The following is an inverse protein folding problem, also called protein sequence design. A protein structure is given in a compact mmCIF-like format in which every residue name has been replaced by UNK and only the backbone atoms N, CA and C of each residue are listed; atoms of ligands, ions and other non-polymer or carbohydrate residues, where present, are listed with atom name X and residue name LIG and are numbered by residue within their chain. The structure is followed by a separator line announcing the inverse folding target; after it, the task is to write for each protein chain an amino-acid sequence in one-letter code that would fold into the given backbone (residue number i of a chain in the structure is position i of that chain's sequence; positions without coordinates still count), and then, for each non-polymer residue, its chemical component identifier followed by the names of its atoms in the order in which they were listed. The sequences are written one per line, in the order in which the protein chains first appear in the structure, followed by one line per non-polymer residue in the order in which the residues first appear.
data_IF_058075219221
#
_entry.id   IF_058075219221
#
_cell.length_a   1.000
_cell.length_b   1.000
_cell.length_c   1.000
_cell.angle_alpha   90.00
_cell.angle_beta   90.00
_cell.angle_gamma   90.00
#
_symmetry.space_group_name_H-M   'P 1'
#
loop_
_entity.id
_entity.type
_entity.pdbx_description
1 polymer ?
#
# COMPACT_ATOMS: atom_id res chain seq x y z
N UNK A 1 -11.98 4.49 -21.63
CA UNK A 1 -11.75 3.15 -21.03
C UNK A 1 -10.25 2.99 -21.08
N UNK A 2 -10.37 1.49 -19.82
CA UNK A 2 -8.71 1.83 -19.22
C UNK A 2 -8.84 0.44 -20.09
N UNK A 3 -7.04 0.42 -20.80
CA UNK A 3 -6.88 -1.08 -21.46
C UNK A 3 -5.32 -1.31 -20.91
N UNK A 4 -5.52 -3.11 -20.43
CA UNK A 4 -4.22 -3.47 -20.01
C UNK A 4 -3.57 -3.64 -21.40
N UNK A 5 -2.21 -2.45 -21.50
CA UNK A 5 -1.54 -3.12 -22.76
C UNK A 5 -1.28 -1.89 -23.54
N UNK A 6 -0.59 -1.43 -24.59
CA UNK A 6 0.13 -0.21 -25.03
C UNK A 6 -0.92 0.25 -26.18
N UNK A 7 -1.76 -0.18 -26.40
CA UNK A 7 -2.69 0.35 -27.06
C UNK A 7 -4.44 -0.31 -26.75
N UNK A 8 -5.55 0.10 -27.51
CA UNK A 8 -7.04 -0.38 -26.64
C UNK A 8 -7.09 -2.01 -27.34
N UNK A 9 -6.33 -2.75 -27.82
CA UNK A 9 -6.58 -4.42 -28.03
C UNK A 9 -5.82 -5.20 -27.04
N UNK A 10 -5.50 -4.25 -25.89
CA UNK A 10 -5.76 -5.44 -25.10
C UNK A 10 -6.82 -5.19 -23.91
N UNK A 11 -6.51 -6.24 -22.60
CA UNK A 11 -7.93 -6.53 -21.90
C UNK A 11 -8.60 -5.20 -21.53
N UNK A 12 -9.93 -4.82 -21.76
CA UNK A 12 -10.29 -3.94 -21.05
C UNK A 12 -10.86 -4.06 -19.70
N UNK A 13 -10.48 -2.85 -18.98
CA UNK A 13 -10.19 -3.18 -17.12
C UNK A 13 -11.99 -3.03 -16.65
N UNK A 14 -12.46 -2.47 -17.64
CA UNK A 14 -14.57 -2.21 -17.17
C UNK A 14 -14.98 -3.58 -17.32
N UNK A 15 -14.41 -4.41 -18.63
CA UNK A 15 -15.27 -5.71 -18.83
C UNK A 15 -14.76 -6.61 -17.96
N UNK A 16 -14.18 -6.34 -17.66
CA UNK A 16 -13.18 -7.82 -16.50
C UNK A 16 -13.72 -7.58 -14.99
N UNK A 17 -14.05 -6.03 -14.48
CA UNK A 17 -14.90 -5.77 -13.43
C UNK A 17 -16.35 -6.44 -13.65
N UNK A 18 -16.96 -6.10 -15.05
CA UNK A 18 -18.31 -6.24 -14.86
C UNK A 18 -18.52 -8.12 -15.19
N UNK A 19 -17.62 -8.58 -15.39
CA UNK A 19 -17.92 -10.00 -15.42
C UNK A 19 -17.31 -11.07 -14.65
N UNK A 20 -16.57 -10.25 -13.61
CA UNK A 20 -16.68 -10.77 -12.17
C UNK A 20 -17.69 -10.36 -11.14
N UNK A 21 -18.38 -9.41 -11.57
CA UNK A 21 -19.59 -8.81 -10.67
C UNK A 21 -19.05 -8.03 -9.41
N UNK A 22 -18.02 -7.23 -10.11
CA UNK A 22 -17.22 -6.19 -9.14
C UNK A 22 -18.22 -4.84 -9.31
N UNK A 23 -18.79 -4.88 -10.85
CA UNK A 23 -19.23 -3.52 -11.46
C UNK A 23 -20.33 -3.74 -11.87
N UNK A 24 -21.04 -2.61 -11.84
CA UNK A 24 -22.63 -2.71 -12.50
C UNK A 24 -22.50 -2.14 -13.93
N UNK A 25 -23.57 -2.49 -14.81
CA UNK A 25 -23.88 -1.63 -15.91
C UNK A 25 -24.74 -0.38 -15.79
N UNK A 26 -24.59 1.05 -16.27
CA UNK A 26 -25.82 2.01 -16.39
C UNK A 26 -26.17 1.62 -17.40
N UNK A 27 -27.17 0.92 -17.58
CA UNK A 27 -28.48 0.88 -18.49
C UNK A 27 -29.18 1.87 -19.10
N UNK A 28 -29.71 2.77 -18.00
CA UNK A 28 -30.32 4.05 -18.41
C UNK A 28 -29.91 5.11 -19.63
N UNK A 29 -30.20 6.01 -20.21
CA UNK A 29 -30.46 6.83 -20.71
C UNK A 29 -29.19 6.68 -22.18
N UNK A 30 -29.13 5.36 -22.45
CA UNK A 30 -28.46 4.94 -23.76
C UNK A 30 -29.81 5.33 -24.98
N UNK A 31 -29.14 6.57 -25.98
CA UNK A 31 -29.69 7.13 -27.29
C UNK A 31 -28.68 6.32 -28.34
N UNK A 32 -29.31 5.54 -29.09
CA UNK A 32 -28.41 4.90 -29.97
C UNK A 32 -27.77 3.41 -29.57
N UNK A 33 -27.38 2.58 -30.94
CA UNK A 33 -26.76 1.09 -30.47
C UNK A 33 -25.51 1.60 -30.81
N UNK A 34 -24.83 1.16 -29.17
CA UNK A 34 -23.29 1.26 -28.94
C UNK A 34 -22.87 0.33 -28.45
N UNK A 35 -22.20 -0.75 -29.27
CA UNK A 35 -21.29 -1.96 -29.76
C UNK A 35 -20.45 -2.79 -28.36
N UNK A 36 -20.08 -1.41 -27.51
CA UNK A 36 -18.71 -1.37 -26.60
C UNK A 36 -19.79 -1.87 -25.34
N UNK A 37 -20.99 -0.88 -25.05
CA UNK A 37 -22.02 -0.94 -24.13
C UNK A 37 -22.70 -2.44 -24.12
N UNK A 38 -23.23 -2.35 -25.34
CA UNK A 38 -24.00 -4.18 -25.54
C UNK A 38 -23.27 -5.47 -24.84
N UNK A 39 -21.94 -5.34 -25.33
CA UNK A 39 -21.15 -6.21 -24.57
C UNK A 39 -21.01 -6.04 -22.78
N UNK A 40 -20.82 -4.97 -22.58
CA UNK A 40 -20.77 -4.91 -20.90
C UNK A 40 -22.07 -5.67 -20.26
N UNK A 41 -23.17 -5.44 -20.79
CA UNK A 41 -24.71 -5.68 -21.15
C UNK A 41 -24.48 -7.43 -20.80
N UNK A 42 -24.04 -7.80 -22.27
CA UNK A 42 -23.66 -9.22 -21.98
C UNK A 42 -22.89 -9.99 -21.08
N UNK A 43 -21.90 -8.99 -20.80
CA UNK A 43 -21.13 -9.59 -19.61
C UNK A 43 -21.57 -9.51 -17.77
N UNK A 44 -22.28 -8.67 -17.92
CA UNK A 44 -22.79 -8.30 -16.50
C UNK A 44 -24.23 -9.28 -16.79
N UNK A 45 -24.57 -10.14 -17.42
CA UNK A 45 -25.56 -11.38 -17.54
C UNK A 45 -25.09 -12.19 -17.57
N UNK A 46 -24.09 -12.16 -18.22
CA UNK A 46 -23.10 -13.60 -17.32
C UNK A 46 -22.40 -14.18 -16.30
N UNK A 47 -22.48 -12.79 -15.63
CA UNK A 47 -21.63 -12.55 -14.27
C UNK A 47 -22.89 -13.09 -13.43
N UNK A 48 -24.57 -12.33 -13.82
CA UNK A 48 -25.33 -12.63 -13.01
C UNK A 48 -25.62 -14.38 -13.23
N UNK A 49 -25.61 -14.78 -14.15
CA UNK A 49 -26.01 -16.12 -14.43
C UNK A 49 -24.97 -17.02 -13.34
N UNK A 50 -23.68 -16.42 -13.57
CA UNK A 50 -22.79 -17.33 -12.69
C UNK A 50 -22.56 -16.95 -11.13
N UNK A 51 -23.33 -16.25 -10.72
CA UNK A 51 -23.56 -15.90 -9.25
C UNK A 51 -22.23 -15.25 -8.97
N UNK A 52 -21.47 -14.15 -9.81
CA UNK A 52 -20.31 -13.98 -9.31
C UNK A 52 -20.55 -12.78 -8.53
N UNK A 53 -19.14 -11.83 -7.79
CA UNK A 53 -18.93 -10.93 -6.55
C UNK A 53 -21.01 -10.44 -6.15
N UNK A 54 -20.84 -8.99 -6.72
CA UNK A 54 -21.93 -8.92 -6.52
C UNK A 54 -23.50 -10.05 -6.45
N UNK A 55 -23.45 -10.55 -7.43
CA UNK A 55 -24.47 -11.25 -7.77
C UNK A 55 -24.64 -12.59 -7.21
N UNK A 56 -23.46 -12.90 -6.06
CA UNK A 56 -23.68 -14.52 -5.16
C UNK A 56 -24.74 -13.84 -4.20
N UNK A 57 -25.08 -15.18 -3.71
CA UNK A 57 -26.34 -15.28 -2.64
C UNK A 57 -25.37 -14.88 -0.92
N UNK A 58 -26.69 -13.98 -0.06
CA UNK A 58 -25.82 -13.83 0.78
C UNK A 58 -25.45 -12.26 1.61
N UNK A 59 -26.01 -11.40 0.79
CA UNK A 59 -25.71 -10.13 0.76
C UNK A 59 -24.37 -9.40 1.40
N UNK A 60 -23.26 -10.34 0.66
CA UNK A 60 -21.88 -9.77 0.42
C UNK A 60 -21.47 -9.13 1.73
N UNK A 61 -22.28 -8.58 3.20
CA UNK A 61 -21.62 -8.33 4.19
C UNK A 61 -20.35 -9.22 4.81
N UNK A 62 -19.93 -10.46 4.24
CA UNK A 62 -18.20 -10.66 4.45
C UNK A 62 -17.46 -9.98 3.56
N UNK A 63 -17.95 -9.34 2.69
CA UNK A 63 -16.53 -8.68 2.32
C UNK A 63 -16.36 -6.83 2.42
N UNK A 64 -16.95 -6.50 3.65
CA UNK A 64 -17.68 -5.22 4.12
C UNK A 64 -15.95 -5.53 5.41
N UNK A 65 -15.06 -5.08 5.51
CA UNK A 65 -13.76 -4.59 5.99
C UNK A 65 -14.38 -4.13 7.32
N UNK A 66 -13.91 -4.99 8.77
CA UNK A 66 -13.89 -4.12 9.77
C UNK A 66 -12.41 -3.37 10.25
N UNK A 67 -12.69 -2.02 9.62
CA UNK A 67 -11.51 -1.32 9.41
C UNK A 67 -11.04 -0.56 10.88
N UNK A 68 -9.88 -0.84 11.27
CA UNK A 68 -9.09 -0.13 12.72
C UNK A 68 -8.54 0.32 12.53
N UNK A 69 -8.43 1.80 12.74
CA UNK A 69 -7.53 3.21 12.71
C UNK A 69 -6.90 3.12 14.18
N UNK A 70 -6.74 2.35 14.78
CA UNK A 70 -6.31 2.42 16.48
C UNK A 70 -5.97 1.17 17.19
N UNK A 71 -5.02 0.74 17.68
CA UNK A 71 -4.45 0.16 18.32
C UNK A 71 -4.42 0.05 19.74
N UNK A 72 -5.14 -0.41 20.47
CA UNK A 72 -5.43 -0.06 21.85
C UNK A 72 -4.05 0.17 22.62
N UNK A 73 -3.49 -1.30 22.40
CA UNK A 73 -2.18 -1.62 23.12
C UNK A 73 -0.92 -2.06 22.25
N UNK A 74 -0.28 -0.88 21.63
CA UNK A 74 0.39 -1.04 20.36
C UNK A 74 1.66 -2.03 20.93
N UNK A 75 1.85 -2.14 22.34
CA UNK A 75 3.33 -2.54 22.26
C UNK A 75 3.16 -4.29 22.43
N UNK A 76 1.80 -3.92 23.29
CA UNK A 76 1.46 -5.59 22.95
C UNK A 76 1.36 -6.34 21.96
N UNK A 77 0.58 -5.47 20.92
CA UNK A 77 0.26 -5.61 19.50
C UNK A 77 1.46 -5.99 19.27
N UNK A 78 2.24 -5.59 18.91
CA UNK A 78 3.72 -5.77 17.89
C UNK A 78 4.34 -6.90 18.83
N UNK A 79 4.35 -7.07 20.38
CA UNK A 79 5.21 -7.87 21.11
C UNK A 79 4.35 -9.46 20.49
N UNK A 80 3.35 -9.77 20.70
CA UNK A 80 2.61 -11.05 20.68
C UNK A 80 2.93 -11.30 19.21
N UNK A 81 3.16 -10.62 18.15
CA UNK A 81 4.13 -10.82 16.74
C UNK A 81 5.52 -11.64 16.41
N UNK A 82 5.97 -11.41 17.78
CA UNK A 82 7.27 -11.65 17.71
C UNK A 82 7.92 -11.36 16.78
N UNK A 83 8.42 -10.42 16.27
CA UNK A 83 8.50 -10.07 14.46
C UNK A 83 8.68 -10.98 13.74
N UNK A 84 7.35 -12.10 13.62
CA UNK A 84 7.59 -12.48 12.69
C UNK A 84 7.03 -11.71 11.23
N UNK A 85 6.94 -11.90 10.04
CA UNK A 85 6.78 -11.20 9.02
C UNK A 85 4.99 -11.31 8.89
N UNK A 86 4.22 -10.06 8.42
CA UNK A 86 3.15 -10.06 8.34
C UNK A 86 2.49 -9.05 7.10
N UNK A 87 1.58 -9.97 6.15
CA UNK A 87 1.12 -9.83 5.10
C UNK A 87 0.59 -8.41 5.49
N UNK A 88 0.76 -7.27 4.35
CA UNK A 88 0.04 -5.92 4.49
C UNK A 88 0.57 -5.19 2.71
N UNK A 89 -0.93 -4.18 2.56
CA UNK A 89 -0.97 -3.30 1.69
C UNK A 89 -0.32 -2.18 1.78
N UNK A 90 0.90 -1.44 1.10
CA UNK A 90 0.87 -0.11 1.40
C UNK A 90 0.45 0.84 0.53
N UNK A 91 -0.89 1.52 1.80
CA UNK A 91 -1.65 2.54 1.32
C UNK A 91 -1.96 3.38 1.08
N UNK A 92 -0.53 4.13 1.55
CA UNK A 92 -0.06 5.68 1.13
C UNK A 92 1.34 5.97 1.82
N UNK A 93 2.06 6.63 1.18
CA UNK A 93 3.48 7.23 1.66
C UNK A 93 3.37 8.80 2.08
N UNK A 94 3.52 8.64 2.99
CA UNK A 94 3.54 10.15 3.79
C UNK A 94 5.39 10.64 2.95
N UNK A 95 5.88 10.25 3.33
CA UNK A 95 7.93 10.56 2.84
C UNK A 95 8.29 9.22 2.66
N UNK A 96 9.50 8.79 2.13
CA UNK A 96 10.44 8.13 1.64
C UNK A 96 10.72 7.07 2.63
N UNK A 97 10.04 7.53 4.31
CA UNK A 97 10.40 6.50 5.09
C UNK A 97 9.69 6.25 5.65
N UNK A 98 8.39 6.95 5.61
CA UNK A 98 7.16 6.67 6.51
C UNK A 98 6.12 6.05 5.36
N UNK A 99 5.65 5.07 5.86
CA UNK A 99 4.20 5.02 5.14
C UNK A 99 2.84 4.40 6.04
N UNK A 100 1.54 4.28 5.47
CA UNK A 100 0.57 3.88 6.04
C UNK A 100 0.30 2.40 5.20
N UNK A 101 0.14 1.36 6.05
CA UNK A 101 0.17 0.16 6.13
C UNK A 101 -1.45 -0.28 6.27
N UNK A 102 -2.09 -1.54 5.41
CA UNK A 102 -3.46 -2.33 5.85
C UNK A 102 -2.91 -3.63 5.90
N UNK A 103 -2.55 -3.70 7.74
CA UNK A 103 -2.31 -5.29 7.82
C UNK A 103 -3.23 -6.15 7.92
N UNK A 104 -3.08 -7.12 7.57
CA UNK A 104 -4.00 -8.68 7.31
C UNK A 104 -3.15 -9.26 8.23
N UNK A 105 -4.72 -10.49 8.86
CA UNK A 105 -5.90 -10.32 7.93
C UNK A 105 -6.91 -9.23 8.55
N UNK A 106 -6.55 -8.39 9.71
CA UNK A 106 -7.74 -8.23 10.59
C UNK A 106 -8.34 -6.63 10.33
N UNK A 107 -7.10 -5.98 9.01
CA UNK A 107 -7.20 -4.96 8.71
C UNK A 107 -7.15 -3.67 9.45
N UNK A 108 -5.76 -3.86 10.10
CA UNK A 108 -5.45 -2.43 11.21
C UNK A 108 -4.35 -1.69 9.58
N UNK A 109 -5.22 -0.22 9.68
CA UNK A 109 -4.77 0.37 9.20
C UNK A 109 -3.44 1.43 9.97
N UNK A 110 -2.36 1.29 10.13
CA UNK A 110 -1.04 1.71 10.55
C UNK A 110 -0.21 2.29 10.34
N UNK A 111 0.24 3.19 10.63
CA UNK A 111 1.54 4.48 10.02
C UNK A 111 2.74 3.68 10.70
N UNK A 112 3.58 3.15 9.60
CA UNK A 112 5.08 2.40 9.61
C UNK A 112 5.88 3.42 9.44
N UNK A 113 6.89 3.55 10.33
CA UNK A 113 7.95 4.27 9.91
C UNK A 113 9.19 3.37 10.02
N UNK A 114 9.89 3.54 8.60
CA UNK A 114 11.48 2.62 8.98
C UNK A 114 12.34 2.54 9.77
N UNK A 115 12.55 1.63 10.28
CA UNK A 115 13.28 1.82 11.81
C UNK A 115 14.77 1.91 10.68
N UNK A 116 15.70 2.00 11.57
CA UNK A 116 17.38 2.36 11.20
C UNK A 116 17.74 3.82 10.29
N UNK A 117 16.35 4.10 9.89
CA UNK A 117 16.80 5.46 8.86
C UNK A 117 15.50 6.23 9.33
N UNK A 118 15.90 7.74 8.35
CA UNK A 118 14.93 8.99 8.15
C UNK A 118 15.61 9.02 7.00
N UNK A 119 14.35 9.60 5.98
CA UNK A 119 14.18 10.13 4.61
C UNK A 119 13.58 11.59 5.16
N UNK A 120 14.68 12.88 4.39
CA UNK A 120 13.58 14.20 4.20
C UNK A 120 11.87 14.39 4.41
N UNK A 121 11.88 15.21 4.75
CA UNK A 121 10.01 14.62 4.97
C UNK A 121 9.69 16.46 4.91
N UNK A 122 8.23 16.29 5.08
CA UNK A 122 7.53 17.72 4.18
C UNK A 122 7.33 18.18 5.76
N UNK A 123 7.94 19.61 5.37
CA UNK A 123 7.74 20.94 7.04
C UNK A 123 6.04 21.28 6.40
N UNK A 124 5.44 21.02 8.05
CA UNK A 124 3.92 21.56 7.74
C UNK A 124 3.80 22.72 8.69
N UNK A 125 3.35 23.72 7.91
CA UNK A 125 3.35 25.64 8.80
C UNK A 125 1.62 25.14 9.25
N UNK A 126 1.61 26.16 9.47
CA UNK A 126 0.21 26.17 10.80
C UNK A 126 -0.71 26.63 9.94
N UNK A 127 -0.76 26.91 8.40
CA UNK A 127 -1.86 27.20 7.76
C UNK A 127 -2.09 26.09 6.60
N UNK A 128 -1.70 25.05 7.02
CA UNK A 128 -1.55 23.84 6.13
C UNK A 128 -0.14 23.75 5.28
N UNK A 129 0.18 24.65 4.57
CA UNK A 129 1.22 24.54 3.99
C UNK A 129 2.22 23.61 3.83
N UNK A 130 2.64 22.53 2.87
CA UNK A 130 3.33 21.88 2.77
C UNK A 130 4.72 22.26 2.31
N UNK A 131 5.62 21.95 2.63
CA UNK A 131 7.55 22.83 2.57
C UNK A 131 8.32 21.37 2.51
N UNK A 132 8.78 21.03 1.71
CA UNK A 132 9.70 20.25 1.24
C UNK A 132 10.99 20.24 1.59
N UNK A 133 11.64 19.38 2.57
CA UNK A 133 13.21 19.45 2.66
C UNK A 133 13.93 18.67 1.56
N UNK A 134 14.98 19.38 1.05
CA UNK A 134 15.77 18.97 -0.38
C UNK A 134 15.65 17.61 -0.16
N UNK A 135 15.29 17.07 -1.56
CA UNK A 135 14.81 15.38 -1.56
C UNK A 135 14.06 14.62 -1.25
N UNK A 136 12.79 15.61 -0.34
CA UNK A 136 11.87 14.59 0.01
C UNK A 136 10.54 14.03 -0.50
N UNK A 137 10.71 14.91 -1.68
CA UNK A 137 9.24 14.64 -2.56
C UNK A 137 10.39 13.27 -3.56
N UNK A 138 11.50 13.55 -4.00
CA UNK A 138 12.12 12.45 -4.66
C UNK A 138 12.64 11.09 -3.90
N UNK A 139 12.30 10.97 -2.46
CA UNK A 139 13.17 10.23 -1.71
C UNK A 139 11.22 9.76 -1.49
N UNK A 140 10.05 10.29 -1.27
CA UNK A 140 8.74 10.08 -1.04
C UNK A 140 8.69 9.15 -2.62
N UNK A 141 8.74 9.76 -3.59
CA UNK A 141 8.91 9.46 -4.86
C UNK A 141 9.63 7.66 -5.30
N UNK A 142 10.67 7.99 -4.62
CA UNK A 142 11.26 6.47 -5.06
C UNK A 142 10.27 5.72 -4.19
N UNK A 143 10.03 5.16 -3.15
CA UNK A 143 9.23 4.71 -2.26
C UNK A 143 7.70 4.15 -2.94
N UNK A 144 7.03 5.65 -3.28
CA UNK A 144 5.53 5.31 -3.91
C UNK A 144 5.94 4.29 -5.36
N UNK A 145 6.69 4.59 -6.05
CA UNK A 145 7.29 4.22 -7.40
C UNK A 145 7.24 2.49 -6.96
N UNK A 146 7.56 2.06 -6.03
CA UNK A 146 8.05 0.11 -5.42
C UNK A 146 7.11 0.14 -5.06
N UNK A 147 6.80 0.65 -3.92
CA UNK A 147 5.92 -0.17 -2.99
C UNK A 147 4.26 0.43 -2.67
N UNK A 148 3.69 1.36 -3.55
CA UNK A 148 2.33 1.98 -3.15
C UNK A 148 1.61 0.97 -3.97
N UNK A 149 0.25 0.48 -3.65
CA UNK A 149 -0.35 -0.94 -3.51
C UNK A 149 0.05 -2.13 -4.09
N UNK A 150 1.50 -2.42 -3.14
CA UNK A 150 1.55 -3.59 -3.11
C UNK A 150 2.13 -4.53 -1.88
N UNK A 151 1.42 -5.57 -2.30
CA UNK A 151 1.72 -6.70 -1.02
C UNK A 151 3.00 -7.11 -0.74
N UNK A 152 2.91 -6.92 0.50
CA UNK A 152 4.40 -6.98 1.32
C UNK A 152 4.24 -7.63 2.24
N UNK A 153 5.50 -7.65 3.18
CA UNK A 153 5.31 -8.54 4.39
C UNK A 153 5.99 -7.42 5.04
N UNK A 154 5.75 -6.94 6.10
CA UNK A 154 6.46 -6.26 7.44
C UNK A 154 6.47 -6.81 8.69
N UNK A 155 7.84 -6.70 9.28
CA UNK A 155 8.63 -6.87 10.52
C UNK A 155 7.84 -5.86 11.46
N UNK A 156 7.39 -5.88 12.78
CA UNK A 156 6.86 -5.26 13.29
C UNK A 156 7.64 -5.52 14.91
N UNK A 157 8.73 -4.23 14.69
CA UNK A 157 9.73 -4.55 15.38
C UNK A 157 9.74 -3.72 16.77
N UNK A 158 9.59 -2.71 16.88
CA UNK A 158 8.70 -1.60 17.72
C UNK A 158 7.92 -0.53 17.54
N UNK A 159 7.30 0.01 18.78
CA UNK A 159 6.06 1.22 18.83
C UNK A 159 6.11 2.33 19.61
N UNK A 160 6.97 3.27 19.65
CA UNK A 160 6.53 4.55 20.94
C UNK A 160 5.35 4.72 21.22
N UNK A 161 4.33 4.52 19.86
CA UNK A 161 2.77 4.87 20.25
C UNK A 161 2.08 4.31 19.26
N UNK A 162 1.57 4.98 18.43
CA UNK A 162 0.40 4.28 17.29
C UNK A 162 1.29 4.31 15.91
N UNK A 163 2.39 4.71 15.77
CA UNK A 163 3.66 4.61 14.49
C UNK A 163 4.22 3.21 15.23
N UNK A 164 4.20 2.48 14.58
CA UNK A 164 5.16 1.24 14.41
C UNK A 164 6.64 1.56 13.65
N UNK A 165 7.51 1.40 14.69
CA UNK A 165 8.82 0.61 13.97
C UNK A 165 9.02 -0.43 12.93
N UNK A 166 9.53 -0.55 11.89
CA UNK A 166 9.29 -2.18 11.27
C UNK A 166 10.38 -2.07 9.86
N UNK A 167 10.29 -2.98 9.59
CA UNK A 167 11.19 -3.48 8.08
C UNK A 167 10.22 -3.54 7.19
N UNK A 168 9.93 -3.23 5.69
CA UNK A 168 8.86 -3.83 4.59
C UNK A 168 10.10 -4.67 3.85
N UNK A 169 9.56 -6.23 3.21
CA UNK A 169 9.90 -6.87 2.57
C UNK A 169 9.05 -7.14 1.83
N UNK A 170 9.57 -6.94 -0.16
CA UNK A 170 9.37 -7.21 -1.05
C UNK A 170 9.96 -8.34 -1.73
N UNK A 171 9.79 -9.19 -2.77
CA UNK A 171 10.85 -10.11 -3.34
C UNK A 171 11.79 -8.80 -4.09
N UNK A 172 11.57 -7.93 -4.96
CA UNK A 172 12.41 -7.08 -5.56
C UNK A 172 13.26 -6.18 -4.43
N UNK A 173 13.60 -6.42 -3.43
CA UNK A 173 14.55 -5.82 -2.49
C UNK A 173 13.69 -4.76 -1.05
N UNK A 174 15.17 -4.29 -0.35
CA UNK A 174 15.05 -3.66 1.05
C UNK A 174 14.82 -2.71 0.84
N UNK A 175 13.64 -1.92 1.04
CA UNK A 175 13.36 -1.03 0.50
C UNK A 175 14.19 0.16 1.41
N UNK A 176 14.66 -0.25 2.68
CA UNK A 176 15.64 0.57 3.77
C UNK A 176 16.85 1.13 3.51
N UNK A 177 16.99 -0.29 2.86
CA UNK A 177 18.86 -0.45 2.14
C UNK A 177 18.91 0.49 0.73
N UNK A 178 17.71 0.16 -0.09
CA UNK A 178 17.88 1.20 -1.13
C UNK A 178 18.08 2.71 -1.21
N UNK A 179 16.89 3.28 -0.18
CA UNK A 179 17.12 4.25 0.38
C UNK A 179 18.13 5.02 0.69
N UNK A 180 18.85 4.44 1.32
CA UNK A 180 20.29 4.74 1.87
C UNK A 180 21.55 4.52 0.70
N UNK A 181 21.32 3.48 0.01
CA UNK A 181 22.11 3.61 -1.27
C UNK A 181 22.16 4.56 -2.29
N UNK A 182 20.99 5.19 -2.38
CA UNK A 182 20.50 5.83 -3.55
C UNK A 182 20.79 7.38 -2.53
N UNK A 183 20.87 7.29 -1.32
CA UNK A 183 21.28 9.13 -0.81
C UNK A 183 20.45 9.64 -0.61
N UNK A 184 18.49 9.00 -0.47
CA UNK A 184 17.30 9.34 -0.01
C UNK A 184 17.06 9.28 1.63
N UNK A 185 17.73 8.26 2.31
CA UNK A 185 17.71 8.81 3.99
C UNK A 185 19.33 8.85 4.62
N UNK A 186 19.19 8.77 5.63
CA UNK A 186 20.21 8.82 6.05
C UNK A 186 20.12 7.80 7.61
N UNK A 187 21.32 7.43 8.27
CA UNK A 187 20.87 6.20 9.73
C UNK A 187 20.25 7.06 10.77
N UNK A 188 19.68 6.83 11.35
CA UNK A 188 19.63 7.38 13.04
C UNK A 188 20.04 6.08 14.07
N UNK A 189 20.35 6.78 15.11
CA UNK A 189 20.68 5.93 15.89
C UNK A 189 19.73 5.08 16.89
N UNK A 190 19.30 6.30 17.49
CA UNK A 190 18.06 5.82 18.78
C UNK A 190 16.82 4.33 18.12
N UNK A 191 16.65 4.04 16.63
CA UNK A 191 15.87 3.44 15.98
C UNK A 191 17.00 2.38 14.71
N UNK A 192 18.09 2.34 15.22
CA UNK A 192 18.67 1.34 14.49
C UNK A 192 19.30 0.33 15.43
N UNK A 193 18.48 0.22 16.72
CA UNK A 193 18.90 -1.18 17.64
C UNK A 193 17.77 -1.94 17.31
N UNK A 194 16.82 -1.52 17.09
CA UNK A 194 15.46 -2.56 16.69
C UNK A 194 15.34 -2.83 15.15
N UNK A 195 16.07 -2.64 14.47
CA UNK A 195 16.46 -3.33 13.03
C UNK A 195 17.02 -4.47 13.16
N UNK A 196 15.88 -5.58 12.61
CA UNK A 196 16.43 -7.11 12.51
C UNK A 196 16.72 -7.53 11.33
N UNK A 197 16.96 -6.62 10.31
CA UNK A 197 17.83 -7.43 9.46
C UNK A 197 19.33 -7.03 9.05
N UNK A 198 20.04 -6.88 9.88
CA UNK A 198 21.35 -6.40 10.07
C UNK A 198 21.70 -4.80 9.87
N UNK A 199 21.95 -4.15 11.01
CA UNK A 199 21.95 -2.65 11.64
C UNK A 199 23.65 -2.34 10.80
N UNK A 200 24.45 -3.14 10.56
CA UNK A 200 25.86 -3.22 9.87
C UNK A 200 25.55 -2.72 8.13
N UNK A 201 24.46 -3.51 7.10
CA UNK A 201 24.24 -3.63 5.85
C UNK A 201 23.67 -1.74 5.98
N UNK A 202 22.99 -0.97 6.69
CA UNK A 202 22.44 0.08 7.04
C UNK A 202 23.44 0.64 6.86
N UNK A 203 24.63 0.90 7.55
CA UNK A 203 26.07 1.58 7.84
C UNK A 203 26.65 1.39 6.75
N UNK A 204 26.77 0.12 6.09
CA UNK A 204 27.75 -0.53 4.71
C UNK A 204 26.67 0.71 4.00
N UNK A 205 25.39 0.57 3.61
CA UNK A 205 24.44 1.15 2.30
C UNK A 205 24.69 3.06 1.99
N UNK A 206 24.82 3.20 3.72
CA UNK A 206 24.65 5.03 3.62
C UNK A 206 26.52 5.13 3.32
N UNK A 207 27.12 4.85 3.83
CA UNK A 207 28.96 4.76 2.86
C UNK A 207 29.23 4.72 1.64
N UNK A 208 27.98 4.39 1.12
CA UNK A 208 28.65 4.34 -0.12
C UNK A 208 28.27 5.82 -1.32
N UNK A 209 26.81 6.55 -0.73
CA UNK A 209 26.93 7.95 -0.83
C UNK A 209 27.84 8.80 -0.77
#
# INVERSE_FOLDING_TARGET
MVYLGKDTTGENIAESLVNEGLATVRREGIRGNNPEQARLCELEDQAKSSKKGLWSEGGGTHTIRDLKYTIENPRNFVDSLHQKPINAIIEHVRDGSVVRALLLPDYYLVTVMLSGVKCPTFKREADGTETPEPFAAEAKFFTESRLLQRDVQIILESCPNQIILGTILHPNGNITELLLKEGFARCVDWSMAVYTQGAEKLRAAERIC
#
